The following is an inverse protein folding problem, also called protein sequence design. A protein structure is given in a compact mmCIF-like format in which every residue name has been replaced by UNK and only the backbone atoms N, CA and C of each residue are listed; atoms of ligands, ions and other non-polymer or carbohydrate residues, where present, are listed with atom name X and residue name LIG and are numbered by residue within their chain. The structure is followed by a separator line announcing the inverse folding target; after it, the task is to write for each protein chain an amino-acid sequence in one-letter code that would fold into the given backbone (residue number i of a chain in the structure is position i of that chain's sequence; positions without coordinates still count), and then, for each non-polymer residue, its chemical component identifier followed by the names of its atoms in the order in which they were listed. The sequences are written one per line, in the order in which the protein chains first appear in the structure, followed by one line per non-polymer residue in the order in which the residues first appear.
data_IF_042604077799
#
_entry.id   IF_042604077799
#
_cell.length_a   1.000
_cell.length_b   1.000
_cell.length_c   1.000
_cell.angle_alpha   90.00
_cell.angle_beta   90.00
_cell.angle_gamma   90.00
#
_symmetry.space_group_name_H-M   'P 1'
#
loop_
_entity.id
_entity.type
_entity.pdbx_description
1 polymer ?
#
# COMPACT_ATOMS: atom_id res chain seq x y z
N UNK A 1 0.68 -14.76 26.10
CA UNK A 1 1.40 -13.77 25.40
C UNK A 1 1.54 -14.14 23.96
N UNK A 2 0.16 -14.09 24.02
CA UNK A 2 -0.21 -14.01 22.16
C UNK A 2 0.08 -12.90 20.90
N UNK A 3 1.08 -13.23 20.39
CA UNK A 3 1.71 -12.07 19.43
C UNK A 3 0.70 -12.57 18.21
N UNK A 4 0.18 -11.87 17.84
CA UNK A 4 -1.42 -12.57 17.15
C UNK A 4 -1.71 -10.77 16.77
N UNK A 5 -1.41 -9.95 17.08
CA UNK A 5 -1.78 -8.56 16.47
C UNK A 5 -1.51 -8.58 15.24
N UNK A 6 -2.72 -9.03 14.27
CA UNK A 6 -3.13 -8.95 12.50
C UNK A 6 -1.86 -7.64 11.92
N UNK A 7 -0.59 -8.70 11.44
CA UNK A 7 0.10 -8.15 10.02
C UNK A 7 -1.09 -7.56 8.43
N UNK A 8 -1.56 -6.56 9.02
CA UNK A 8 -1.92 -6.27 7.68
C UNK A 8 -1.87 -5.79 6.34
N UNK A 9 -0.49 -5.08 6.51
CA UNK A 9 0.06 -4.85 5.51
C UNK A 9 1.66 -5.35 4.82
N UNK A 10 2.72 -5.44 4.35
CA UNK A 10 4.02 -6.18 3.81
C UNK A 10 4.74 -5.08 2.95
N UNK A 11 5.74 -4.54 3.68
CA UNK A 11 6.25 -3.46 2.55
C UNK A 11 7.57 -4.69 1.98
N UNK A 12 7.61 -4.20 0.72
CA UNK A 12 8.67 -4.78 -0.10
C UNK A 12 9.69 -3.44 -0.21
N UNK A 13 10.69 -3.43 -0.06
CA UNK A 13 12.26 -2.70 -1.01
C UNK A 13 12.23 -2.84 -2.20
N UNK A 14 12.33 -1.76 -2.92
CA UNK A 14 13.19 -1.94 -4.30
C UNK A 14 14.50 -1.37 -3.66
N UNK A 15 15.54 -2.22 -4.71
CA UNK A 15 16.95 -1.45 -4.33
C UNK A 15 17.17 0.12 -5.03
N UNK A 16 16.71 0.29 -5.36
CA UNK A 16 16.98 2.13 -6.10
C UNK A 16 16.29 2.86 -4.73
N UNK A 17 15.15 2.55 -3.60
CA UNK A 17 15.00 3.13 -3.03
C UNK A 17 15.78 3.58 -1.66
N UNK A 18 16.62 2.22 -1.37
CA UNK A 18 17.94 1.72 -0.74
C UNK A 18 18.79 2.63 -0.98
N UNK A 19 19.26 2.53 -1.98
CA UNK A 19 20.30 3.48 -2.81
C UNK A 19 20.40 4.53 -2.90
N UNK A 20 18.64 5.22 -3.17
CA UNK A 20 18.95 7.08 -2.83
C UNK A 20 18.77 6.99 -1.51
N UNK A 21 18.52 6.34 -0.52
CA UNK A 21 18.76 6.32 1.00
C UNK A 21 20.05 6.25 1.42
N UNK A 22 21.01 5.41 0.61
CA UNK A 22 22.35 5.74 0.77
C UNK A 22 23.30 7.08 0.47
N UNK A 23 22.93 7.15 -0.77
CA UNK A 23 23.38 8.82 -1.49
C UNK A 23 22.96 9.55 -0.55
N UNK A 24 21.81 9.88 -0.31
CA UNK A 24 20.98 10.98 0.95
C UNK A 24 20.89 11.32 2.19
N UNK A 25 21.53 11.50 2.95
CA UNK A 25 21.40 11.75 4.36
C UNK A 25 20.35 11.72 5.22
N UNK A 26 19.34 12.72 3.95
CA UNK A 26 18.26 13.37 4.56
C UNK A 26 17.39 13.35 3.52
N UNK A 27 15.73 13.11 3.81
CA UNK A 27 14.68 12.88 2.96
C UNK A 27 13.85 12.14 3.27
N UNK A 28 12.98 11.43 2.46
CA UNK A 28 12.05 10.72 2.64
C UNK A 28 12.34 9.07 2.29
N UNK A 29 13.53 9.10 1.50
CA UNK A 29 14.34 8.09 1.54
C UNK A 29 14.59 7.29 2.78
N UNK A 30 15.39 7.64 3.21
CA UNK A 30 15.81 7.34 4.43
C UNK A 30 14.51 7.30 5.84
N UNK A 31 14.01 8.58 5.60
CA UNK A 31 12.92 8.22 6.89
C UNK A 31 12.29 7.31 6.39
N UNK A 32 11.93 6.81 5.21
CA UNK A 32 11.43 5.24 5.19
C UNK A 32 12.05 4.31 5.24
N UNK A 33 13.24 4.05 4.94
CA UNK A 33 13.90 2.37 5.17
C UNK A 33 14.81 2.48 6.52
N UNK A 34 14.58 3.58 7.31
CA UNK A 34 15.01 3.73 8.85
C UNK A 34 13.69 3.38 9.79
N UNK A 35 12.92 4.57 10.05
CA UNK A 35 12.05 4.40 10.63
C UNK A 35 10.44 3.74 10.61
N UNK A 36 10.23 3.65 9.28
CA UNK A 36 8.83 2.57 8.68
C UNK A 36 8.78 1.15 9.03
N UNK A 37 10.00 1.04 9.30
CA UNK A 37 10.03 -0.47 9.59
C UNK A 37 9.60 -1.12 10.73
N UNK A 38 9.50 -0.06 12.46
CA UNK A 38 9.28 -0.01 13.34
C UNK A 38 7.43 -0.17 13.15
N UNK A 39 6.87 0.33 11.95
CA UNK A 39 5.11 0.55 11.68
C UNK A 39 4.90 -0.72 11.25
N UNK A 40 5.55 -0.93 9.80
CA UNK A 40 5.47 -1.80 9.15
C UNK A 40 6.38 -2.83 9.03
N UNK A 41 5.90 -4.39 8.78
CA UNK A 41 6.75 -5.27 8.24
C UNK A 41 7.51 -5.17 6.84
N UNK A 42 8.60 -5.13 7.12
CA UNK A 42 9.50 -4.49 5.56
C UNK A 42 10.28 -5.54 5.44
N UNK A 43 10.76 -6.15 4.25
CA UNK A 43 11.26 -7.15 3.40
C UNK A 43 11.92 -6.30 2.11
N UNK A 44 12.80 -7.54 1.43
CA UNK A 44 13.37 -7.61 0.57
C UNK A 44 14.19 -9.11 0.15
N UNK A 45 13.79 -9.21 -1.35
CA UNK A 45 14.54 -10.20 -2.00
C UNK A 45 16.11 -10.12 -1.75
N UNK A 46 16.70 -11.40 -1.23
CA UNK A 46 17.71 -11.65 -1.01
C UNK A 46 19.00 -10.97 -2.46
N UNK A 47 18.38 -11.19 -3.48
CA UNK A 47 18.89 -10.69 -4.45
C UNK A 47 19.06 -9.43 -4.64
N UNK A 48 18.42 -8.40 -4.25
CA UNK A 48 18.73 -6.55 -3.93
C UNK A 48 19.90 -6.93 -3.62
N UNK A 49 20.53 -7.11 -2.23
CA UNK A 49 21.67 -7.09 -1.20
C UNK A 49 22.79 -7.08 -2.35
N UNK A 50 23.01 -7.88 -3.64
CA UNK A 50 23.64 -7.99 -4.56
C UNK A 50 23.72 -7.28 -5.35
N UNK A 51 22.43 -6.88 -5.93
CA UNK A 51 22.63 -5.70 -6.80
C UNK A 51 23.35 -4.62 -6.28
N UNK A 52 22.39 -3.98 -4.51
CA UNK A 52 23.28 -2.56 -4.13
C UNK A 52 24.81 -2.88 -4.25
N UNK A 53 25.29 -4.05 -3.92
CA UNK A 53 26.52 -4.12 -3.55
C UNK A 53 27.64 -3.91 -4.75
N UNK A 54 27.00 -4.58 -5.97
CA UNK A 54 27.56 -4.36 -7.51
C UNK A 54 27.52 -2.90 -7.69
N UNK A 55 26.76 -1.61 -7.17
CA UNK A 55 27.09 -0.38 -7.02
C UNK A 55 27.48 0.46 -6.23
N UNK A 56 28.29 -0.30 -4.98
CA UNK A 56 29.10 0.11 -4.11
C UNK A 56 29.79 1.08 -4.08
N UNK A 57 30.38 1.25 -5.23
CA UNK A 57 31.74 2.36 -5.60
C UNK A 57 31.03 3.47 -6.23
N UNK A 58 30.10 3.36 -7.60
CA UNK A 58 29.06 4.51 -7.98
C UNK A 58 28.26 5.35 -6.70
N UNK A 59 28.13 4.56 -5.66
CA UNK A 59 26.68 4.94 -4.65
C UNK A 59 28.07 6.32 -3.66
N UNK A 60 28.85 5.34 -3.25
CA UNK A 60 30.22 6.12 -2.20
C UNK A 60 30.43 7.10 -2.99
N UNK A 61 31.02 7.27 -4.45
CA UNK A 61 31.19 8.72 -5.12
C UNK A 61 29.86 9.51 -5.39
N UNK A 62 28.78 9.02 -5.72
CA UNK A 62 27.58 9.86 -5.06
C UNK A 62 27.16 10.11 -3.68
N UNK A 63 27.30 9.94 -2.89
CA UNK A 63 27.64 10.18 -1.56
C UNK A 63 28.53 10.85 -1.43
N UNK A 64 29.91 10.98 -1.77
CA UNK A 64 30.88 11.37 -1.12
C UNK A 64 31.45 10.81 0.18
N UNK A 65 30.92 9.34 0.06
CA UNK A 65 32.00 8.65 1.43
C UNK A 65 32.42 7.31 1.01
N UNK A 66 32.77 7.01 1.93
CA UNK A 66 33.97 5.86 1.31
C UNK A 66 33.09 4.56 0.88
N UNK A 67 33.54 3.52 0.06
CA UNK A 67 32.42 1.94 0.25
C UNK A 67 32.59 1.87 1.30
N UNK A 68 33.64 1.50 2.76
CA UNK A 68 33.02 1.14 3.72
C UNK A 68 32.02 1.80 4.56
N UNK A 69 32.02 2.92 4.70
CA UNK A 69 30.72 3.61 5.49
C UNK A 69 29.71 3.46 4.15
N UNK A 70 29.34 3.19 3.59
CA UNK A 70 28.15 2.61 2.32
C UNK A 70 27.72 1.56 3.10
N UNK A 71 28.68 0.57 2.85
CA UNK A 71 28.30 -0.99 3.36
C UNK A 71 27.89 -1.02 4.92
N UNK A 72 28.56 0.05 5.89
CA UNK A 72 27.84 0.06 7.32
C UNK A 72 26.46 0.39 7.13
N UNK A 73 26.44 1.43 6.59
CA UNK A 73 24.75 2.16 6.43
C UNK A 73 23.86 1.12 5.81
N UNK A 74 24.63 0.16 4.54
CA UNK A 74 23.39 -0.81 4.20
C UNK A 74 23.10 -2.06 4.97
N UNK A 75 23.96 -2.07 6.12
CA UNK A 75 23.61 -3.30 6.76
C UNK A 75 22.64 -2.78 7.93
N UNK A 76 23.22 -1.47 8.09
CA UNK A 76 22.39 -0.80 9.11
C UNK A 76 20.70 -0.77 8.85
N UNK A 77 20.52 -0.26 8.00
CA UNK A 77 19.15 -0.86 6.79
C UNK A 77 18.83 -2.00 7.09
N UNK A 78 19.65 -3.09 6.10
CA UNK A 78 19.37 -4.74 6.43
C UNK A 78 18.55 -4.90 7.98
N UNK A 79 19.45 -4.65 8.60
CA UNK A 79 19.31 -5.13 10.19
C UNK A 79 17.74 -4.41 10.66
N UNK A 80 16.79 -3.94 9.80
CA UNK A 80 15.63 -3.69 10.17
C UNK A 80 14.43 -4.23 9.01
N UNK A 81 14.81 -5.12 7.99
CA UNK A 81 14.44 -4.91 6.56
C UNK A 81 14.36 -6.80 6.42
N UNK A 82 13.65 -7.60 6.58
CA UNK A 82 13.60 -8.79 6.64
C UNK A 82 14.27 -9.48 5.44
N UNK A 83 15.34 -10.38 5.21
CA UNK A 83 15.46 -11.05 3.74
C UNK A 83 14.50 -12.11 3.38
N UNK A 84 13.75 -12.07 1.98
CA UNK A 84 13.55 -12.82 1.27
C UNK A 84 13.90 -14.03 0.62
N UNK A 85 14.10 -15.22 1.12
CA UNK A 85 15.07 -16.29 0.48
C UNK A 85 14.56 -16.28 -1.25
N UNK A 86 15.61 -16.71 -1.92
CA UNK A 86 15.27 -16.52 -3.45
C UNK A 86 14.52 -17.86 -3.54
N UNK A 87 14.47 -19.05 -2.99
CA UNK A 87 13.63 -19.80 -3.01
C UNK A 87 12.47 -19.78 -3.10
N UNK A 88 11.76 -19.31 -1.97
CA UNK A 88 10.42 -18.59 -1.73
C UNK A 88 9.63 -17.38 -2.77
N UNK A 89 10.63 -16.85 -3.50
CA UNK A 89 10.80 -15.48 -4.54
C UNK A 89 10.52 -16.61 -6.24
N UNK A 90 11.70 -17.78 -5.87
CA UNK A 90 11.18 -17.98 -7.41
C UNK A 90 10.11 -18.73 -7.76
N UNK A 91 9.01 -19.14 -6.91
CA UNK A 91 7.96 -20.00 -6.99
C UNK A 91 6.78 -19.12 -7.51
N UNK A 92 6.66 -17.09 -8.06
CA UNK A 92 6.08 -16.32 -8.22
C UNK A 92 6.69 -15.81 -9.58
N UNK A 93 8.12 -15.41 -9.61
CA UNK A 93 8.86 -14.93 -10.25
C UNK A 93 8.07 -15.28 -12.04
N UNK A 94 7.47 -16.41 -13.00
CA UNK A 94 7.04 -16.67 -13.75
C UNK A 94 5.69 -16.42 -13.87
N UNK A 95 4.71 -15.98 -13.23
CA UNK A 95 3.78 -15.22 -12.59
C UNK A 95 4.19 -13.48 -12.63
N UNK A 96 4.99 -13.35 -12.08
CA UNK A 96 5.18 -11.82 -11.63
C UNK A 96 5.86 -11.42 -13.16
N UNK A 97 6.66 -12.19 -14.05
CA UNK A 97 6.78 -11.29 -15.16
C UNK A 97 5.83 -10.65 -15.99
N UNK A 98 4.54 -11.35 -15.69
CA UNK A 98 3.07 -11.22 -16.57
C UNK A 98 3.01 -9.35 -16.03
N UNK A 99 3.67 -9.13 -15.07
CA UNK A 99 3.09 -7.56 -14.36
C UNK A 99 3.82 -6.65 -14.27
N UNK A 100 5.35 -6.61 -15.66
CA UNK A 100 6.25 -5.60 -15.27
C UNK A 100 6.81 -6.00 -16.84
N UNK A 101 7.05 -4.31 -17.01
CA UNK A 101 8.02 -4.14 -18.11
C UNK A 101 9.44 -4.74 -18.43
N UNK A 102 10.29 -4.20 -17.71
CA UNK A 102 11.72 -4.63 -17.06
C UNK A 102 11.53 -5.94 -16.53
N UNK A 103 11.87 -7.16 -16.61
CA UNK A 103 11.91 -8.17 -16.12
C UNK A 103 12.96 -8.39 -14.74
N UNK A 104 13.80 -7.86 -14.85
CA UNK A 104 14.59 -7.68 -13.55
C UNK A 104 13.75 -7.50 -11.98
N UNK A 105 12.75 -6.27 -12.34
CA UNK A 105 11.83 -6.07 -11.64
C UNK A 105 10.67 -7.04 -11.35
N UNK A 106 10.76 -8.33 -11.89
CA UNK A 106 9.79 -9.14 -11.64
C UNK A 106 10.10 -9.68 -9.90
N UNK A 107 11.28 -9.47 -9.66
CA UNK A 107 11.56 -10.52 -8.29
C UNK A 107 10.73 -9.64 -7.39
N UNK A 108 10.47 -8.06 -7.51
CA UNK A 108 9.83 -7.29 -6.33
C UNK A 108 8.67 -7.67 -6.64
N UNK A 109 7.80 -7.85 -7.40
CA UNK A 109 6.17 -8.64 -7.34
C UNK A 109 6.52 -9.42 -7.07
N UNK A 110 7.16 -11.00 -7.55
CA UNK A 110 7.36 -12.42 -7.09
C UNK A 110 7.28 -12.37 -5.72
N UNK A 111 8.15 -10.89 -4.73
CA UNK A 111 8.11 -11.18 -3.21
C UNK A 111 6.77 -11.15 -2.93
N UNK A 112 6.11 -9.59 -3.13
CA UNK A 112 5.02 -9.08 -2.91
C UNK A 112 3.89 -10.07 -2.74
N UNK A 113 3.86 -11.07 -4.17
CA UNK A 113 2.93 -12.39 -4.42
C UNK A 113 3.41 -13.36 -3.34
N UNK A 114 4.69 -13.47 -3.16
CA UNK A 114 4.78 -14.88 -1.87
C UNK A 114 4.35 -14.28 -0.30
N UNK A 115 4.17 -12.66 -0.13
CA UNK A 115 3.99 -12.46 0.77
C UNK A 115 2.60 -12.21 1.29
N UNK A 116 1.65 -12.18 0.28
CA UNK A 116 0.30 -12.37 0.39
C UNK A 116 -0.48 -13.62 0.06
N UNK A 117 0.34 -14.64 -0.71
CA UNK A 117 -0.38 -15.62 -0.68
C UNK A 117 0.41 -16.77 0.47
N UNK A 118 1.63 -16.56 1.00
CA UNK A 118 2.03 -17.24 1.70
C UNK A 118 2.34 -17.51 3.23
N UNK A 119 2.33 -16.00 3.23
CA UNK A 119 3.16 -15.39 4.68
C UNK A 119 1.73 -15.11 5.51
N UNK A 120 0.51 -14.80 5.01
CA UNK A 120 -0.75 -14.59 5.72
C UNK A 120 -0.92 -12.86 5.67
N UNK A 121 -0.29 -12.06 5.10
CA UNK A 121 -0.69 -10.64 4.94
C UNK A 121 -1.31 -10.36 4.20
N UNK A 122 -2.79 -9.47 4.79
CA UNK A 122 -3.73 -9.20 3.63
C UNK A 122 -3.56 -8.16 2.66
N UNK A 123 -2.20 -7.69 2.56
CA UNK A 123 -1.82 -6.86 1.44
C UNK A 123 -0.30 -6.67 1.44
N UNK A 124 0.29 -6.67 0.15
CA UNK A 124 1.26 -6.51 -0.35
C UNK A 124 2.19 -5.03 -0.80
N UNK A 125 2.61 -4.26 -0.53
CA UNK A 125 3.02 -3.15 -0.99
C UNK A 125 4.44 -2.56 -1.18
N UNK A 126 4.66 -2.52 -2.56
CA UNK A 126 6.15 -2.31 -3.45
C UNK A 126 6.08 -0.73 -3.23
N UNK A 127 7.29 -0.40 -2.81
CA UNK A 127 7.76 0.65 -2.52
C UNK A 127 8.92 0.84 -3.95
N UNK A 128 9.21 1.66 -4.84
CA UNK A 128 9.60 1.97 -6.58
C UNK A 128 9.86 3.14 -6.44
N UNK A 129 10.92 3.33 -7.24
CA UNK A 129 11.11 4.98 -8.18
C UNK A 129 9.91 4.18 -9.64
N UNK A 130 10.15 3.09 -10.28
CA UNK A 130 10.22 3.14 -11.30
C UNK A 130 8.42 2.48 -11.32
N UNK A 131 7.88 3.31 -10.90
CA UNK A 131 6.32 2.70 -10.66
C UNK A 131 5.76 2.55 -11.96
N UNK A 132 6.17 3.03 -13.27
CA UNK A 132 5.79 3.23 -14.74
C UNK A 132 5.82 1.99 -15.20
N UNK A 133 6.76 1.21 -14.68
CA UNK A 133 7.08 -0.33 -14.96
C UNK A 133 6.77 -1.16 -15.19
N UNK A 134 5.49 -1.22 -14.00
CA UNK A 134 4.69 -2.00 -13.38
C UNK A 134 3.01 -1.80 -14.11
N UNK A 135 2.51 -2.97 -13.96
CA UNK A 135 0.34 -3.32 -14.29
C UNK A 135 0.30 -3.16 -12.82
N UNK A 136 -0.02 -1.64 -12.84
CA UNK A 136 -0.53 -1.42 -11.48
C UNK A 136 -1.81 -1.52 -10.54
N UNK A 137 -3.02 -1.93 -12.11
CA UNK A 137 -4.64 -2.31 -12.02
C UNK A 137 -4.61 -3.89 -11.64
N UNK A 138 -3.34 -4.85 -12.60
CA UNK A 138 -3.57 -5.95 -11.97
C UNK A 138 -3.04 -6.31 -11.16
N UNK A 139 -1.44 -5.39 -10.53
CA UNK A 139 -1.44 -5.88 -9.23
C UNK A 139 -2.32 -5.21 -8.09
N UNK A 140 -3.20 -4.63 -8.14
CA UNK A 140 -3.75 -4.16 -7.32
C UNK A 140 -5.15 -5.33 -6.96
N UNK A 141 -5.46 -5.56 -8.15
CA UNK A 141 -6.67 -6.59 -7.88
C UNK A 141 -5.88 -8.15 -7.23
N UNK A 142 -4.59 -8.22 -6.98
CA UNK A 142 -3.98 -9.20 -6.35
C UNK A 142 -3.67 -8.41 -4.45
N UNK A 143 -4.15 -7.49 -4.82
CA UNK A 143 -3.77 -6.75 -3.39
C UNK A 143 -2.35 -6.26 -3.49
N UNK A 144 -2.01 -5.77 -4.09
CA UNK A 144 0.08 -5.54 -4.33
C UNK A 144 -0.80 -3.90 -4.74
N UNK A 145 -0.25 -3.32 -4.19
CA UNK A 145 0.38 -1.69 -4.26
C UNK A 145 1.66 -1.74 -4.60
N UNK A 146 1.50 -1.02 -5.80
CA UNK A 146 3.14 -0.28 -6.12
C UNK A 146 2.93 0.97 -6.25
N UNK A 147 3.46 2.04 -5.04
CA UNK A 147 3.77 3.34 -4.72
C UNK A 147 5.08 3.56 -4.66
N UNK A 148 5.08 4.99 -5.27
CA UNK A 148 6.83 5.67 -4.61
C UNK A 148 6.69 5.88 -3.24
N UNK A 149 7.99 6.46 -3.09
CA UNK A 149 7.88 6.65 -1.87
C UNK A 149 7.33 8.04 -1.32
N UNK A 150 7.26 8.91 -1.76
CA UNK A 150 5.91 9.99 -1.53
C UNK A 150 4.43 9.42 -1.64
N UNK A 151 3.72 8.64 -2.34
CA UNK A 151 2.76 7.92 -2.36
C UNK A 151 2.59 6.96 -0.99
N UNK A 152 3.88 6.35 -0.74
CA UNK A 152 3.82 5.32 0.40
C UNK A 152 3.98 6.46 1.79
N UNK A 153 4.47 7.03 1.85
CA UNK A 153 4.30 8.07 3.29
C UNK A 153 3.14 8.49 3.09
N UNK A 154 2.49 9.12 2.20
CA UNK A 154 1.28 10.23 2.46
C UNK A 154 0.15 8.99 2.37
N UNK A 155 -0.20 8.02 2.02
CA UNK A 155 -1.31 6.99 2.43
C UNK A 155 -0.92 6.06 4.00
N UNK A 156 0.69 6.03 3.62
CA UNK A 156 0.75 5.03 5.12
C UNK A 156 1.26 5.41 6.61
N UNK A 157 1.87 5.72 6.44
CA UNK A 157 3.04 6.96 7.44
C UNK A 157 2.41 7.89 8.20
N UNK A 158 1.65 9.14 7.44
CA UNK A 158 1.62 9.97 7.53
C UNK A 158 -0.09 10.24 8.35
N UNK A 159 -0.43 10.56 9.64
CA UNK A 159 -1.84 10.44 9.94
C UNK A 159 -2.89 11.35 8.96
N UNK A 160 -3.72 10.80 8.44
CA UNK A 160 -4.59 11.56 7.31
C UNK A 160 -5.03 12.88 7.68
N UNK A 161 -3.92 14.12 7.57
CA UNK A 161 -4.74 15.04 7.07
C UNK A 161 -5.16 15.12 5.79
N UNK A 162 -6.41 14.76 5.67
CA UNK A 162 -7.52 15.55 4.89
C UNK A 162 -7.02 15.66 3.41
N UNK A 163 -7.24 14.83 2.66
CA UNK A 163 -6.93 15.34 0.88
C UNK A 163 -8.41 15.61 0.19
N UNK A 164 -9.33 16.31 -0.31
CA UNK A 164 -10.44 15.86 -1.02
C UNK A 164 -11.30 14.90 -0.34
N UNK A 165 -12.37 16.05 0.59
CA UNK A 165 -13.40 15.09 1.26
C UNK A 165 -14.50 14.75 -0.05
N UNK A 166 -14.42 13.28 0.01
CA UNK A 166 -15.57 12.76 -0.53
C UNK A 166 -16.94 13.16 0.39
N UNK A 167 -17.87 13.54 -0.12
CA UNK A 167 -18.82 13.96 -0.03
C UNK A 167 -19.42 12.12 1.36
N UNK A 168 -19.44 13.07 2.76
CA UNK A 168 -20.28 11.86 4.18
C UNK A 168 -21.40 11.14 3.54
N UNK A 169 -21.97 9.49 3.29
CA UNK A 169 -23.06 9.24 3.70
C UNK A 169 -23.23 9.15 5.01
N UNK A 170 -24.50 9.16 5.41
CA UNK A 170 -24.98 8.81 6.50
C UNK A 170 -25.65 7.56 6.09
N UNK A 171 -25.62 6.47 7.11
CA UNK A 171 -26.46 5.66 6.96
C UNK A 171 -27.33 4.89 8.04
N UNK A 172 -28.44 5.13 8.15
CA UNK A 172 -29.33 5.15 9.09
C UNK A 172 -29.70 3.58 9.55
N UNK A 173 -29.13 2.63 8.62
CA UNK A 173 -29.26 0.93 9.05
C UNK A 173 -28.67 1.02 10.22
N UNK A 174 -28.94 -0.64 10.85
CA UNK A 174 -27.95 -1.10 11.83
C UNK A 174 -27.06 -2.15 11.53
N UNK A 175 -27.57 -2.67 9.99
CA UNK A 175 -26.34 -3.57 9.32
C UNK A 175 -25.76 -2.94 9.00
N UNK A 176 -24.01 -2.99 9.79
CA UNK A 176 -22.72 -3.10 9.23
C UNK A 176 -22.60 -3.80 8.01
N UNK A 177 -22.67 -4.60 7.57
CA UNK A 177 -22.64 -5.34 5.89
C UNK A 177 -23.61 -4.45 5.06
N UNK A 178 -24.76 -3.98 5.39
CA UNK A 178 -25.32 -3.19 4.43
C UNK A 178 -24.40 -1.54 4.02
N UNK A 179 -24.30 -1.05 5.19
CA UNK A 179 -23.35 0.31 5.67
C UNK A 179 -22.08 -0.17 4.51
N UNK A 180 -21.46 -1.16 4.86
CA UNK A 180 -20.14 -1.76 3.78
C UNK A 180 -20.46 -1.55 2.43
N UNK A 181 -21.31 -2.07 2.29
CA UNK A 181 -22.49 -2.49 0.32
C UNK A 181 -22.73 -1.32 -0.03
N UNK A 182 -23.18 -0.60 0.97
CA UNK A 182 -23.74 1.17 -0.04
C UNK A 182 -22.10 1.95 0.27
N UNK A 183 -21.63 1.78 0.84
CA UNK A 183 -19.63 2.28 0.96
C UNK A 183 -19.45 1.77 -0.39
N UNK A 184 -19.62 1.37 -0.67
CA UNK A 184 -18.84 0.40 -1.98
C UNK A 184 -19.62 1.06 -2.96
N UNK A 185 -20.72 0.58 -3.25
CA UNK A 185 -21.43 1.37 -4.31
C UNK A 185 -21.29 2.92 -3.95
N UNK A 186 -21.24 3.49 -3.55
CA UNK A 186 -21.01 4.68 -3.20
C UNK A 186 -19.78 5.74 -3.76
N UNK A 187 -18.46 4.46 -4.01
CA UNK A 187 -17.30 4.87 -4.40
C UNK A 187 -16.95 4.29 -5.66
N UNK A 188 -18.13 3.41 -5.59
CA UNK A 188 -17.89 2.66 -7.52
C UNK A 188 -16.86 1.46 -7.63
N UNK A 189 -16.38 0.88 -6.25
CA UNK A 189 -15.25 -0.17 -6.03
C UNK A 189 -15.90 -1.60 -5.62
N UNK A 190 -15.78 -2.69 -5.35
CA UNK A 190 -16.52 -3.96 -5.16
C UNK A 190 -15.39 -4.87 -4.37
N UNK A 191 -14.43 -4.22 -4.58
CA UNK A 191 -13.02 -5.57 -3.60
C UNK A 191 -12.39 -4.11 -2.51
N UNK A 192 -12.36 -4.56 -1.49
CA UNK A 192 -12.04 -4.15 -0.21
C UNK A 192 -11.32 -5.69 0.39
N UNK A 193 -10.88 -4.54 1.59
CA UNK A 193 -10.17 -5.14 2.77
C UNK A 193 -10.48 -4.84 3.76
N UNK A 194 -10.57 -5.25 5.12
CA UNK A 194 -11.29 -4.89 6.09
C UNK A 194 -9.12 -4.35 7.21
N UNK A 195 -9.18 -3.42 7.28
CA UNK A 195 -7.56 -2.65 7.84
C UNK A 195 -8.30 -3.23 9.09
N UNK A 196 -9.04 -2.26 9.75
CA UNK A 196 -9.56 -2.19 11.00
C UNK A 196 -10.43 -2.66 11.73
N UNK A 197 -11.59 -3.26 12.62
CA UNK A 197 -12.47 -3.66 12.59
C UNK A 197 -12.79 -3.37 14.26
N UNK A 198 -13.73 -2.28 15.35
CA UNK A 198 -14.28 -2.82 16.41
C UNK A 198 -15.55 -2.65 16.24
N UNK A 199 -16.21 -3.47 16.15
CA UNK A 199 -17.31 -3.73 16.04
C UNK A 199 -18.25 -3.65 16.96
N UNK A 200 -19.44 -3.14 17.39
CA UNK A 200 -20.60 -2.84 15.84
C UNK A 200 -19.75 -1.32 15.13
N UNK A 201 -19.12 -0.30 16.30
CA UNK A 201 -19.37 0.74 16.03
C UNK A 201 -17.92 1.47 15.03
N UNK A 202 -17.30 0.72 14.43
CA UNK A 202 -15.99 1.11 13.84
C UNK A 202 -15.63 0.11 12.92
N UNK A 203 -15.38 0.50 11.79
CA UNK A 203 -14.82 -0.06 10.64
C UNK A 203 -14.50 0.30 9.88
N UNK A 204 -12.62 0.18 9.44
CA UNK A 204 -11.54 0.83 8.20
C UNK A 204 -11.99 -0.35 7.25
N UNK A 205 -11.79 0.29 6.06
CA UNK A 205 -11.75 -0.42 5.00
C UNK A 205 -11.43 -0.13 3.91
N UNK A 206 -10.26 -0.45 3.17
CA UNK A 206 -9.22 -0.25 2.11
C UNK A 206 -9.56 -0.88 1.18
N UNK A 207 -10.02 -0.02 -0.13
CA UNK A 207 -10.27 -0.51 -1.06
C UNK A 207 -9.30 -0.56 -2.42
N UNK A 208 -9.47 -0.44 -4.07
CA UNK A 208 -8.51 0.04 -4.55
C UNK A 208 -7.89 1.51 -5.02
N UNK A 209 -9.08 2.29 -4.69
CA UNK A 209 -8.47 3.86 -4.60
C UNK A 209 -9.17 4.49 -3.57
N UNK A 210 -9.88 3.69 -1.94
CA UNK A 210 -10.10 4.73 -1.04
C UNK A 210 -9.95 4.12 -0.05
N UNK A 211 -9.36 4.71 0.88
CA UNK A 211 -9.54 4.66 2.57
C UNK A 211 -10.62 4.84 2.96
N UNK A 212 -12.10 4.36 3.82
CA UNK A 212 -12.78 4.34 4.22
C UNK A 212 -13.19 4.24 5.85
N UNK A 213 -13.41 4.98 6.15
CA UNK A 213 -14.04 4.69 7.68
C UNK A 213 -14.92 4.69 8.03
N UNK A 214 -16.16 3.97 8.29
CA UNK A 214 -17.38 3.73 8.98
C UNK A 214 -17.67 4.08 10.48
N UNK A 215 -18.14 4.86 11.10
CA UNK A 215 -18.03 5.02 12.30
C UNK A 215 -20.05 5.20 12.81
N UNK A 216 -20.19 4.52 13.81
CA UNK A 216 -21.33 4.68 14.45
C UNK A 216 -21.45 6.04 15.29
N UNK A 217 -22.22 7.39 14.54
CA UNK A 217 -22.70 8.37 15.46
C UNK A 217 -23.59 8.21 15.70
N UNK A 218 -23.95 8.19 17.42
CA UNK A 218 -25.16 8.39 17.97
C UNK A 218 -25.68 9.98 17.84
N UNK A 219 -25.43 10.58 17.69
CA UNK A 219 -26.29 11.91 17.57
C UNK A 219 -27.21 12.11 15.92
N UNK A 220 -26.29 11.28 15.06
CA UNK A 220 -27.45 11.17 13.87
C UNK A 220 -28.25 9.98 13.75
N UNK A 221 -27.63 8.84 14.63
CA UNK A 221 -28.40 7.47 15.38
C UNK A 221 -27.81 6.68 13.85
N UNK A 222 -26.92 6.35 13.43
CA UNK A 222 -26.74 5.72 12.09
C UNK A 222 -25.31 5.93 12.03
N UNK A 223 -24.79 4.70 11.15
CA UNK A 223 -23.05 5.23 10.34
C UNK A 223 -22.59 6.21 9.67
N UNK A 224 -22.03 7.09 9.98
CA UNK A 224 -21.20 8.31 9.00
C UNK A 224 -20.07 7.41 8.03
N UNK A 225 -20.38 7.21 6.88
CA UNK A 225 -19.40 7.11 5.87
C UNK A 225 -18.48 8.26 5.40
N UNK A 226 -17.17 7.98 5.78
CA UNK A 226 -16.14 8.40 5.58
C UNK A 226 -15.13 8.21 4.37
N UNK A 227 -15.43 8.09 3.17
CA UNK A 227 -13.92 7.85 2.25
C UNK A 227 -13.16 8.81 2.05
N UNK A 228 -11.97 8.06 1.83
CA UNK A 228 -10.63 9.35 1.58
C UNK A 228 -10.43 8.76 0.10
N UNK A 229 -10.00 9.07 -0.66
CA UNK A 229 -9.18 8.55 -1.74
C UNK A 229 -7.80 8.80 -1.63
N UNK A 230 -7.30 7.39 -1.65
CA UNK A 230 -5.26 7.42 -1.98
C UNK A 230 -4.83 8.27 -2.89
N UNK A 231 -4.11 9.34 -2.45
CA UNK A 231 -3.32 10.06 -2.90
C UNK A 231 -2.15 9.19 -4.00
N UNK A 232 -2.72 8.66 -5.54
CA UNK A 232 -1.94 7.86 -6.03
C UNK A 232 -2.27 8.52 -7.19
N UNK A 233 -1.50 8.58 -8.50
CA UNK A 233 -1.61 9.62 -9.72
C UNK A 233 -2.85 8.29 -10.36
N UNK A 234 -2.87 7.12 -10.40
CA UNK A 234 -3.98 6.25 -10.63
C UNK A 234 -5.27 6.43 -10.14
N UNK A 235 -5.36 6.57 -8.94
CA UNK A 235 -6.53 6.75 -8.07
C UNK A 235 -6.84 8.43 -8.54
N UNK A 236 -6.24 9.46 -8.52
CA UNK A 236 -6.74 10.41 -9.28
C UNK A 236 -7.06 10.54 -10.66
N UNK A 237 -6.41 10.09 -11.18
CA UNK A 237 -7.02 9.78 -12.74
C UNK A 237 -8.00 9.03 -13.05
N UNK A 238 -8.47 8.59 -12.07
CA UNK A 238 -9.67 7.27 -11.84
C UNK A 238 -10.51 8.37 -11.63
N UNK A 239 -10.43 9.19 -10.48
CA UNK A 239 -11.22 10.03 -10.10
C UNK A 239 -11.79 11.46 -10.38
N UNK A 240 -11.27 11.59 -11.66
CA UNK A 240 -11.29 12.02 -12.73
C UNK A 240 -11.97 12.44 -13.68
N UNK A 241 -12.17 10.86 -14.21
CA UNK A 241 -13.34 10.49 -15.22
C UNK A 241 -14.23 10.69 -14.71
N UNK A 242 -15.37 11.41 -15.84
CA UNK A 242 -16.67 11.69 -15.77
C UNK A 242 -17.24 10.40 -15.37
N UNK A 243 -18.61 10.97 -14.71
CA UNK A 243 -19.22 9.79 -14.14
C UNK A 243 -20.70 9.72 -14.88
N UNK A 244 -20.65 8.13 -15.34
CA UNK A 244 -21.61 7.77 -16.02
C UNK A 244 -22.88 7.43 -15.90
N UNK A 245 -23.88 6.79 -16.51
CA UNK A 245 -24.82 6.51 -15.87
C UNK A 245 -25.31 5.52 -15.17
N UNK A 246 -24.53 4.52 -15.10
CA UNK A 246 -24.29 3.64 -14.50
C UNK A 246 -23.80 3.68 -12.81
N UNK A 247 -22.23 4.61 -13.05
CA UNK A 247 -22.23 4.91 -11.78
C UNK A 247 -23.40 5.93 -10.97
N UNK A 248 -24.56 6.28 -11.78
CA UNK A 248 -25.35 7.47 -10.90
C UNK A 248 -26.59 6.73 -10.78
N UNK A 249 -26.39 5.70 -11.26
CA UNK A 249 -27.52 4.41 -10.38
C UNK A 249 -26.83 3.89 -9.81
N UNK A 250 -25.78 3.55 -8.98
CA UNK A 250 -24.99 3.26 -8.09
C UNK A 250 -24.96 3.61 -6.76
N UNK A 251 -24.68 5.26 -7.19
CA UNK A 251 -25.10 5.97 -5.93
C UNK A 251 -25.97 6.35 -5.50
N UNK A 252 -27.39 6.23 -6.33
CA UNK A 252 -28.40 6.47 -6.03
C UNK A 252 -29.42 5.07 -5.23
N UNK A 253 -28.63 4.06 -5.56
CA UNK A 253 -29.02 2.41 -5.18
C UNK A 253 -27.91 2.55 -3.38
N UNK A 254 -27.02 3.25 -3.60
CA UNK A 254 -26.44 3.06 -2.41
C UNK A 254 -26.90 4.37 -1.37
N UNK A 255 -27.50 5.03 -1.74
CA UNK A 255 -28.58 6.14 -1.12
C UNK A 255 -29.68 5.37 -0.26
N UNK A 256 -30.43 4.71 -0.87
CA UNK A 256 -31.51 3.80 -1.14
C UNK A 256 -31.31 2.71 0.17
N UNK A 257 -30.10 2.29 -0.08
CA UNK A 257 -29.65 1.57 1.54
C UNK A 257 -29.32 1.89 2.47
N UNK A 258 -29.11 2.94 2.41
CA UNK A 258 -29.00 4.02 3.59
C UNK A 258 -30.07 4.55 4.15
N UNK A 259 -31.36 4.69 3.21
CA UNK A 259 -32.57 5.21 3.86
C UNK A 259 -33.26 4.48 5.52
N UNK A 260 -33.82 5.26 6.19
CA UNK A 260 -34.17 4.90 7.47
C UNK A 260 -34.96 3.74 6.86
#
# INVERSE_FOLDING_TARGET
MGKAERRYAAVVLDANVVIAALIREQGLNRYIVSLAPIIYSFFYPVALSSEILKHTEEIARKAGRSEYEIRLALKAILKRVKPLPNEKVARYLSEAQGFVKDPDDAVYVASALHLRYEEGFKQAILVTWNKRDFDIWQLMERWVRVLDPREFYTNYLRPPFSPIRVRRLLCCTASLEKVVEAALLYIGEHHYLIVNSEPPNKVEIETPCYMILVEWDDREKGYCISPQLLATGECIEKAQQPITEERLREIELARQICKP
#
